data_IF_484309169437
#
_entry.id   IF_484309169437
#
_cell.length_a   1.000
_cell.length_b   1.000
_cell.length_c   1.000
_cell.angle_alpha   90.00
_cell.angle_beta   90.00
_cell.angle_gamma   90.00
#
_symmetry.space_group_name_H-M   'P 1'
#
loop_
_entity.id
_entity.type
_entity.pdbx_description
1 polymer ?
#
# COMPACT_ATOMS: atom_id res chain seq x y z
N UNK A 1 -13.27 7.32 -9.91
CA UNK A 1 -13.75 6.35 -10.47
C UNK A 1 -14.13 5.23 -9.61
N UNK A 2 -15.56 4.36 -9.74
CA UNK A 2 -15.29 3.08 -8.92
C UNK A 2 -14.61 1.91 -8.86
N UNK A 3 -14.14 2.19 -9.84
CA UNK A 3 -12.65 0.65 -10.54
C UNK A 3 -11.63 0.67 -9.37
N UNK A 4 -10.87 1.94 -9.38
CA UNK A 4 -10.02 2.33 -8.21
C UNK A 4 -9.83 1.81 -7.20
N UNK A 5 -10.95 2.06 -6.20
CA UNK A 5 -11.22 1.97 -5.02
C UNK A 5 -11.39 0.15 -5.11
N UNK A 6 -12.24 0.05 -5.94
CA UNK A 6 -12.52 -2.34 -6.40
C UNK A 6 -10.82 -2.57 -6.32
N UNK A 7 -9.87 -2.09 -6.99
CA UNK A 7 -8.73 -2.66 -7.08
C UNK A 7 -7.84 -2.40 -5.92
N UNK A 8 -8.44 -2.15 -4.95
CA UNK A 8 -8.03 -1.77 -3.92
C UNK A 8 -8.13 -2.41 -2.80
N UNK A 9 -9.60 -2.54 -2.88
CA UNK A 9 -10.57 -3.20 -1.65
C UNK A 9 -11.56 -4.57 -1.94
N UNK A 10 -11.48 -5.29 -3.10
CA UNK A 10 -12.31 -6.05 -3.74
C UNK A 10 -11.50 -6.79 -4.32
N UNK A 11 -11.30 -8.34 -3.91
CA UNK A 11 -11.28 -9.62 -4.82
C UNK A 11 -11.59 -10.08 -5.37
N UNK A 12 -12.66 -9.64 -6.79
CA UNK A 12 -13.61 -9.84 -7.69
C UNK A 12 -13.05 -10.18 -8.78
N UNK A 13 -12.98 -11.33 -9.66
CA UNK A 13 -12.96 -11.20 -10.95
C UNK A 13 -11.87 -10.46 -11.83
N UNK A 14 -11.85 -9.18 -11.82
CA UNK A 14 -11.63 -8.47 -12.82
C UNK A 14 -10.53 -7.95 -11.85
N UNK A 15 -10.39 -7.22 -10.62
CA UNK A 15 -9.51 -6.77 -10.01
C UNK A 15 -8.14 -8.08 -9.65
N UNK A 16 -8.78 -9.11 -9.91
CA UNK A 16 -7.90 -10.13 -9.57
C UNK A 16 -6.77 -10.16 -10.93
N UNK A 17 -7.47 -10.16 -11.85
CA UNK A 17 -7.11 -10.34 -13.11
C UNK A 17 -6.13 -9.48 -13.51
N UNK A 18 -6.22 -7.97 -13.62
CA UNK A 18 -6.21 -6.78 -13.51
C UNK A 18 -4.82 -6.27 -12.43
N UNK A 19 -4.83 -7.34 -11.09
CA UNK A 19 -3.30 -7.11 -10.11
C UNK A 19 -2.67 -8.29 -11.32
N UNK A 20 -3.24 -9.26 -11.20
CA UNK A 20 -2.25 -10.77 -12.06
C UNK A 20 -1.81 -9.93 -13.04
N UNK A 21 -2.06 -9.27 -14.29
CA UNK A 21 -1.63 -8.85 -15.72
C UNK A 21 -1.04 -7.85 -15.43
N UNK A 22 -0.83 -6.25 -14.95
CA UNK A 22 -0.37 -5.26 -14.37
C UNK A 22 0.39 -4.89 -13.06
N UNK A 23 0.15 -5.43 -12.14
CA UNK A 23 0.65 -5.19 -10.80
C UNK A 23 1.76 -6.45 -10.23
N UNK A 24 1.37 -7.85 -10.95
CA UNK A 24 2.32 -9.20 -10.71
C UNK A 24 2.23 -9.32 -9.07
N UNK A 25 3.38 -8.29 -8.64
CA UNK A 25 4.07 -8.36 -7.13
C UNK A 25 4.15 -7.31 -6.43
N UNK A 26 3.97 -5.88 -6.82
CA UNK A 26 4.22 -4.46 -7.35
C UNK A 26 3.05 -4.04 -6.93
N UNK A 27 3.15 -2.89 -5.44
CA UNK A 27 2.11 -2.06 -5.00
C UNK A 27 1.58 -1.43 -5.84
N UNK A 28 0.35 -0.81 -6.11
CA UNK A 28 -0.43 -0.10 -6.62
C UNK A 28 0.01 1.39 -6.76
N UNK A 29 0.86 2.00 -5.60
CA UNK A 29 1.43 3.06 -5.94
C UNK A 29 2.56 2.99 -6.57
N UNK A 30 3.31 1.79 -6.46
CA UNK A 30 4.46 2.35 -7.85
C UNK A 30 4.08 1.45 -8.63
N UNK A 31 2.84 1.33 -9.22
CA UNK A 31 1.96 1.12 -10.30
C UNK A 31 1.60 2.13 -10.72
N UNK A 32 1.51 3.33 -10.19
CA UNK A 32 0.47 4.72 -9.91
C UNK A 32 1.77 5.42 -10.67
N UNK A 33 2.94 5.50 -10.59
CA UNK A 33 4.17 6.45 -11.14
C UNK A 33 4.57 6.03 -12.62
N UNK A 34 4.70 4.97 -13.02
CA UNK A 34 4.82 5.02 -14.36
C UNK A 34 3.45 4.18 -14.73
N UNK A 35 2.51 4.33 -15.31
CA UNK A 35 1.71 3.12 -15.76
C UNK A 35 1.98 3.19 -17.03
N UNK A 36 1.71 1.85 -17.46
CA UNK A 36 2.54 1.25 -18.59
C UNK A 36 1.37 -0.01 -18.65
N UNK A 37 0.77 0.26 -20.18
CA UNK A 37 -0.31 -0.32 -20.97
C UNK A 37 -1.60 -0.13 -21.52
N UNK A 38 -2.96 -0.55 -21.60
CA UNK A 38 -3.83 -0.17 -21.84
C UNK A 38 -4.21 1.46 -21.51
N UNK A 39 -4.75 2.24 -22.09
CA UNK A 39 -4.99 3.48 -22.55
C UNK A 39 -5.77 3.65 -20.64
N UNK A 40 -6.89 2.35 -20.78
CA UNK A 40 -7.77 2.13 -19.45
C UNK A 40 -6.84 1.77 -18.20
N UNK A 41 -5.98 1.59 -17.80
CA UNK A 41 -5.40 1.14 -17.16
C UNK A 41 -4.70 2.27 -16.41
N UNK A 42 -3.77 3.17 -17.99
CA UNK A 42 -3.36 4.23 -17.33
C UNK A 42 -4.32 5.84 -16.87
N UNK A 43 -5.63 5.92 -17.14
CA UNK A 43 -6.77 6.11 -16.93
C UNK A 43 -7.25 5.57 -15.35
N UNK A 44 -7.12 4.90 -15.02
CA UNK A 44 -6.94 3.71 -13.54
C UNK A 44 -6.04 4.53 -12.79
N UNK A 45 -5.22 4.47 -13.37
CA UNK A 45 -3.76 4.86 -12.77
C UNK A 45 -3.51 6.28 -11.96
N UNK A 46 -4.25 7.15 -13.22
CA UNK A 46 -4.21 8.44 -12.80
C UNK A 46 -4.95 8.99 -11.62
N UNK A 47 -6.04 8.24 -11.47
CA UNK A 47 -7.36 8.66 -9.96
C UNK A 47 -6.44 7.82 -9.07
N UNK A 48 -5.68 6.43 -9.27
CA UNK A 48 -5.20 6.00 -7.78
C UNK A 48 -4.34 6.69 -7.16
N UNK A 49 -3.73 7.88 -7.21
CA UNK A 49 -3.20 8.40 -5.97
C UNK A 49 -4.08 9.32 -5.31
N UNK A 50 -5.01 9.68 -5.92
CA UNK A 50 -6.50 10.56 -4.99
C UNK A 50 -7.43 9.90 -4.39
N UNK A 51 -7.79 8.47 -5.23
CA UNK A 51 -8.21 7.57 -3.63
C UNK A 51 -7.41 6.81 -3.04
N UNK A 52 -5.76 6.91 -2.86
CA UNK A 52 -5.27 6.04 -1.71
C UNK A 52 -4.99 7.46 -0.58
N UNK A 53 -4.79 8.76 -0.95
CA UNK A 53 -4.70 9.79 -0.04
C UNK A 53 -6.19 9.96 0.86
N UNK A 54 -7.42 9.39 0.39
CA UNK A 54 -8.70 9.06 0.89
C UNK A 54 -8.94 8.04 1.58
N UNK A 55 -8.01 7.41 1.55
CA UNK A 55 -8.32 5.65 1.73
C UNK A 55 -7.34 5.47 2.95
N UNK A 56 -8.22 5.06 4.42
CA UNK A 56 -7.36 4.26 5.45
C UNK A 56 -7.24 2.87 5.36
N UNK A 57 -6.18 2.61 5.23
CA UNK A 57 -6.17 0.85 5.39
C UNK A 57 -6.04 0.75 6.83
N UNK A 58 -6.78 -0.36 7.24
CA UNK A 58 -7.08 -0.76 8.21
C UNK A 58 -6.07 -2.16 8.64
N UNK A 59 -5.18 -2.29 9.10
CA UNK A 59 -4.34 -3.05 9.38
C UNK A 59 -5.03 -4.33 10.83
N UNK A 60 -5.65 -5.10 9.75
CA UNK A 60 -6.35 -6.36 10.76
C UNK A 60 -5.46 -7.21 11.21
N UNK A 61 -5.12 -6.80 12.41
CA UNK A 61 -5.31 -8.28 13.45
C UNK A 61 -4.23 -8.58 14.43
N UNK A 62 -4.47 -7.71 16.07
CA UNK A 62 -3.52 -8.69 16.93
C UNK A 62 -2.58 -7.88 17.54
N UNK A 63 -2.54 -7.66 18.48
CA UNK A 63 -1.46 -7.30 19.59
C UNK A 63 0.02 -7.27 18.47
N UNK A 64 0.29 -6.74 17.44
CA UNK A 64 1.53 -7.15 16.37
C UNK A 64 2.62 -6.12 16.92
N UNK A 65 3.98 -6.63 17.46
CA UNK A 65 5.16 -5.66 17.97
C UNK A 65 5.67 -5.36 16.52
N UNK A 66 5.26 -3.84 16.17
CA UNK A 66 5.75 -2.62 14.96
C UNK A 66 6.94 -2.95 14.75
N UNK A 67 8.01 -3.21 16.10
CA UNK A 67 9.42 -3.08 15.98
C UNK A 67 10.10 -5.04 15.35
N UNK A 68 9.51 -5.84 16.08
CA UNK A 68 9.85 -7.20 16.05
C UNK A 68 8.90 -8.27 15.14
N UNK A 69 8.01 -7.45 14.52
CA UNK A 69 7.19 -8.57 13.58
C UNK A 69 7.67 -8.20 12.01
N UNK A 70 7.57 -9.34 11.24
CA UNK A 70 7.85 -9.43 10.12
C UNK A 70 7.41 -8.26 9.17
N UNK A 71 7.41 -7.39 9.23
CA UNK A 71 7.14 -5.93 8.34
C UNK A 71 7.94 -5.81 6.80
N UNK A 72 8.94 -6.18 6.89
CA UNK A 72 9.74 -6.55 5.32
C UNK A 72 10.27 -7.45 5.00
N UNK A 73 10.41 -7.82 4.00
CA UNK A 73 11.28 -9.00 3.35
C UNK A 73 12.06 -9.45 3.65
N UNK A 74 12.74 -8.35 3.90
CA UNK A 74 14.01 -8.30 4.27
C UNK A 74 14.26 -8.81 6.33
N UNK A 75 13.29 -8.81 6.71
CA UNK A 75 12.80 -9.00 8.16
C UNK A 75 12.27 -8.16 9.06
N UNK A 76 12.13 -7.57 10.08
CA UNK A 76 11.96 -7.28 11.48
C UNK A 76 12.45 -5.64 11.13
N UNK A 77 11.42 -4.40 11.65
CA UNK A 77 11.79 -3.01 11.40
C UNK A 77 12.93 -2.68 11.94
N UNK A 78 13.30 -3.32 13.45
CA UNK A 78 14.19 -3.33 14.18
C UNK A 78 15.49 -3.25 13.79
N UNK A 79 16.17 -4.40 12.80
CA UNK A 79 16.93 -4.44 12.11
C UNK A 79 17.81 -3.20 10.99
N UNK A 80 16.79 -2.21 11.03
CA UNK A 80 16.92 -1.17 10.08
C UNK A 80 16.84 0.53 10.60
N UNK A 81 16.51 0.16 12.33
CA UNK A 81 16.86 1.17 12.78
C UNK A 81 17.91 1.46 13.38
N UNK A 82 18.57 2.61 13.37
CA UNK A 82 19.76 2.66 14.19
C UNK A 82 19.62 2.68 15.67
N UNK A 83 18.21 2.78 16.42
CA UNK A 83 17.95 3.28 17.98
C UNK A 83 16.15 2.81 18.07
N UNK A 84 16.21 1.82 18.53
CA UNK A 84 14.70 1.62 18.97
C UNK A 84 14.29 2.25 20.54
N UNK A 85 14.25 3.28 20.62
CA UNK A 85 13.83 3.83 22.07
C UNK A 85 12.49 3.75 22.69
N UNK A 86 11.91 2.98 21.85
CA UNK A 86 10.17 2.38 22.01
C UNK A 86 10.12 1.04 21.82
N UNK A 87 10.65 -0.06 22.15
CA UNK A 87 10.16 -1.22 21.93
C UNK A 87 8.82 -1.82 22.27
N UNK A 88 7.75 -0.92 23.06
CA UNK A 88 6.66 -1.76 23.47
C UNK A 88 5.42 -1.12 22.74
N UNK A 89 6.24 -0.74 21.45
CA UNK A 89 4.99 -0.06 20.42
C UNK A 89 4.10 -1.02 19.43
N UNK A 90 2.79 -1.64 20.25
CA UNK A 90 2.36 -2.56 19.20
C UNK A 90 1.18 -1.69 18.78
N UNK A 91 1.12 -2.32 17.13
CA UNK A 91 0.14 -2.27 16.67
C UNK A 91 -1.19 -2.21 17.05
N UNK A 92 -2.18 -1.83 17.47
CA UNK A 92 -3.60 -2.74 17.86
C UNK A 92 -4.40 -2.48 16.77
N UNK A 93 -4.77 -1.32 15.78
CA UNK A 93 -5.68 -0.82 15.01
C UNK A 93 -4.43 1.00 13.93
N UNK A 94 -3.75 0.59 13.28
CA UNK A 94 -2.86 1.75 12.77
C UNK A 94 -4.01 1.91 11.21
N UNK A 95 -4.18 3.16 11.29
CA UNK A 95 -5.32 3.52 10.13
C UNK A 95 -4.02 4.54 9.71
N UNK A 96 -3.31 4.34 8.78
CA UNK A 96 -2.36 4.55 7.26
C UNK A 96 -2.84 5.51 6.61
N UNK A 97 -2.91 6.97 6.70
CA UNK A 97 -2.93 7.86 6.14
C UNK A 97 -1.56 7.96 4.96
N UNK A 98 -2.38 7.82 3.53
CA UNK A 98 -1.07 8.02 2.87
C UNK A 98 -0.85 9.41 2.31
N UNK A 99 0.02 10.08 3.33
CA UNK A 99 0.35 11.37 3.27
C UNK A 99 1.11 11.30 2.04
N UNK A 100 1.24 11.68 0.75
CA UNK A 100 1.54 11.69 -0.48
C UNK A 100 2.90 12.75 -0.28
N UNK A 101 4.29 12.12 -0.24
CA UNK A 101 5.24 12.63 -0.28
C UNK A 101 5.41 13.10 -1.59
N UNK A 102 5.35 14.37 -1.80
CA UNK A 102 5.55 15.02 -2.97
C UNK A 102 7.04 15.52 -2.70
N UNK A 103 8.23 14.75 -3.46
CA UNK A 103 9.68 14.87 -4.34
C UNK A 103 9.30 15.70 -5.35
N UNK A 104 9.53 16.82 -5.48
CA UNK A 104 9.67 17.61 -6.68
C UNK A 104 10.73 18.00 -6.01
N UNK A 105 12.12 17.60 -6.47
CA UNK A 105 13.56 17.85 -7.32
C UNK A 105 13.83 19.10 -6.28
#
# INVERSE_FOLDING_TARGET
>A
MKFGWRLLASNNLWSLFFRAKYLKNSHLELAAVHPVGSRFWKWIMGVVPTVLENVRLKVKVGQRSFWFDQWMSSGPLYLHAQAVMNCSLCIKDLWIRQMGYNTFS
#
